data_IF_412195152268
#
_entry.id   IF_412195152268
#
_cell.length_a   1.000
_cell.length_b   1.000
_cell.length_c   1.000
_cell.angle_alpha   90.00
_cell.angle_beta   90.00
_cell.angle_gamma   90.00
#
_symmetry.space_group_name_H-M   'P 1'
#
loop_
_entity.id
_entity.type
_entity.pdbx_description
1 polymer ?
2 polymer ?
3 non-polymer ?
4 non-polymer ?
5 non-polymer ?
6 water ?
#
# COMPACT_ATOMS: atom_id res chain seq x y z
N UNK A 35 -19.43 -9.12 0.27
CA UNK A 35 -18.65 -9.64 1.39
C UNK A 35 -18.82 -8.80 2.65
N UNK A 36 -19.72 -9.23 3.54
CA UNK A 36 -19.95 -8.46 4.76
C UNK A 36 -18.71 -8.43 5.66
N UNK A 37 -18.14 -9.59 5.98
CA UNK A 37 -17.01 -9.57 6.90
C UNK A 37 -15.73 -9.02 6.29
N UNK A 38 -15.51 -9.26 5.00
CA UNK A 38 -14.28 -8.81 4.37
C UNK A 38 -14.17 -7.30 4.35
N UNK A 39 -15.25 -6.65 3.94
CA UNK A 39 -15.29 -5.20 3.92
C UNK A 39 -15.07 -4.67 5.32
N UNK A 40 -15.74 -5.30 6.29
CA UNK A 40 -15.64 -4.89 7.66
C UNK A 40 -14.21 -4.95 8.15
N UNK A 41 -13.52 -6.01 7.76
CA UNK A 41 -12.13 -6.21 8.17
C UNK A 41 -11.22 -5.13 7.63
N UNK A 42 -11.41 -4.79 6.36
CA UNK A 42 -10.57 -3.80 5.69
C UNK A 42 -10.79 -2.43 6.30
N UNK A 43 -12.06 -2.08 6.47
CA UNK A 43 -12.44 -0.81 7.06
C UNK A 43 -11.91 -0.67 8.49
N UNK A 44 -11.87 -1.77 9.24
CA UNK A 44 -11.27 -1.75 10.57
C UNK A 44 -9.81 -1.38 10.53
N UNK A 45 -9.06 -1.96 9.59
CA UNK A 45 -7.68 -1.55 9.38
C UNK A 45 -7.57 -0.04 9.11
N UNK A 46 -8.41 0.46 8.22
CA UNK A 46 -8.32 1.87 7.84
C UNK A 46 -8.59 2.79 9.05
N UNK A 47 -9.71 2.56 9.72
CA UNK A 47 -10.09 3.35 10.90
C UNK A 47 -8.98 3.33 11.96
N UNK A 48 -8.52 2.14 12.27
CA UNK A 48 -7.45 1.96 13.23
C UNK A 48 -6.19 2.73 12.81
N UNK A 49 -5.83 2.63 11.54
CA UNK A 49 -4.66 3.34 11.04
C UNK A 49 -4.83 4.85 11.11
N UNK A 50 -6.05 5.33 10.86
CA UNK A 50 -6.29 6.76 10.86
C UNK A 50 -6.38 7.31 12.27
N UNK A 51 -6.69 6.44 13.24
CA UNK A 51 -6.58 6.85 14.63
C UNK A 51 -5.11 6.98 15.04
N UNK A 52 -4.26 6.09 14.50
CA UNK A 52 -2.81 6.19 14.66
C UNK A 52 -2.25 7.37 13.88
N UNK A 53 -2.85 7.68 12.74
CA UNK A 53 -2.39 8.81 11.98
C UNK A 53 -2.72 10.06 12.80
N UNK A 54 -3.89 10.05 13.41
CA UNK A 54 -4.43 11.22 14.09
C UNK A 54 -3.60 11.62 15.30
N UNK A 55 -2.73 10.72 15.76
CA UNK A 55 -1.87 11.05 16.90
C UNK A 55 -0.62 11.82 16.44
N UNK A 56 -0.77 12.55 15.34
CA UNK A 56 0.18 13.60 14.97
C UNK A 56 0.27 14.50 16.16
N UNK A 57 -0.91 15.01 16.52
CA UNK A 57 -1.18 15.78 17.74
C UNK A 57 -2.51 16.51 17.58
N UNK A 77 -21.70 13.01 11.80
CA UNK A 77 -20.66 11.99 11.93
C UNK A 77 -19.69 12.32 13.07
N UNK A 78 -19.22 11.28 13.75
CA UNK A 78 -18.27 11.38 14.85
C UNK A 78 -17.26 10.26 14.66
N UNK A 79 -16.07 10.36 15.25
CA UNK A 79 -15.08 9.28 15.10
C UNK A 79 -15.55 7.95 15.75
N UNK A 80 -15.94 7.96 17.05
CA UNK A 80 -16.63 6.79 17.58
C UNK A 80 -17.81 6.27 16.73
N UNK A 81 -18.55 7.15 16.06
CA UNK A 81 -19.68 6.74 15.20
C UNK A 81 -19.22 5.91 13.99
N UNK A 82 -18.21 6.40 13.29
CA UNK A 82 -17.60 5.63 12.20
C UNK A 82 -16.98 4.38 12.82
N UNK A 83 -16.26 4.58 13.92
CA UNK A 83 -15.66 3.50 14.68
C UNK A 83 -16.71 2.49 15.14
N UNK A 84 -17.90 2.99 15.48
CA UNK A 84 -19.00 2.12 15.87
C UNK A 84 -19.46 1.37 14.64
N UNK A 85 -19.78 2.13 13.60
CA UNK A 85 -20.29 1.58 12.36
C UNK A 85 -19.40 0.50 11.77
N UNK A 86 -18.09 0.71 11.78
CA UNK A 86 -17.22 -0.31 11.21
C UNK A 86 -17.23 -1.54 12.11
N UNK A 87 -16.95 -1.32 13.40
CA UNK A 87 -16.98 -2.39 14.39
C UNK A 87 -18.18 -3.32 14.27
N UNK A 88 -19.35 -2.74 14.03
CA UNK A 88 -20.55 -3.52 13.81
C UNK A 88 -20.71 -3.98 12.37
N UNK A 89 -19.77 -3.61 11.50
CA UNK A 89 -19.83 -4.02 10.10
C UNK A 89 -21.01 -3.44 9.36
N UNK A 90 -21.40 -2.22 9.71
CA UNK A 90 -22.61 -1.61 9.16
C UNK A 90 -22.49 -1.01 7.76
N UNK A 91 -21.26 -0.68 7.34
CA UNK A 91 -21.09 -0.07 6.03
C UNK A 91 -21.44 -1.02 4.89
N UNK A 92 -22.17 -0.51 3.91
CA UNK A 92 -22.71 -1.33 2.82
C UNK A 92 -21.95 -1.09 1.54
N UNK A 93 -20.99 -0.16 1.60
CA UNK A 93 -20.23 0.24 0.43
C UNK A 93 -18.99 0.98 0.89
N UNK A 94 -17.93 0.90 0.10
CA UNK A 94 -16.75 1.72 0.34
C UNK A 94 -17.07 3.18 0.11
N UNK A 95 -17.93 3.44 -0.87
CA UNK A 95 -18.30 4.81 -1.24
C UNK A 95 -19.03 5.49 -0.09
N UNK A 96 -19.82 4.70 0.63
CA UNK A 96 -20.57 5.17 1.77
C UNK A 96 -19.62 5.49 2.93
N UNK A 97 -18.63 4.66 3.12
CA UNK A 97 -17.59 4.92 4.10
C UNK A 97 -16.88 6.23 3.75
N UNK A 98 -16.59 6.40 2.46
CA UNK A 98 -15.89 7.59 2.00
C UNK A 98 -16.69 8.87 2.27
N UNK A 99 -18.00 8.79 2.07
CA UNK A 99 -18.89 9.93 2.28
C UNK A 99 -19.00 10.29 3.77
N UNK A 100 -18.94 9.29 4.64
CA UNK A 100 -18.86 9.57 6.06
C UNK A 100 -17.56 10.27 6.44
N UNK A 101 -16.45 9.80 5.88
CA UNK A 101 -15.16 10.42 6.16
C UNK A 101 -15.17 11.86 5.67
N UNK A 102 -15.85 12.07 4.56
CA UNK A 102 -16.00 13.39 3.99
C UNK A 102 -16.81 14.33 4.88
N UNK A 103 -17.93 13.83 5.40
CA UNK A 103 -18.78 14.59 6.31
C UNK A 103 -18.01 15.00 7.55
N UNK A 104 -17.29 14.04 8.11
CA UNK A 104 -16.50 14.26 9.30
C UNK A 104 -15.44 15.33 9.09
N UNK A 105 -14.79 15.28 7.93
CA UNK A 105 -13.83 16.28 7.56
C UNK A 105 -14.46 17.66 7.58
N UNK A 106 -15.65 17.75 6.97
CA UNK A 106 -16.32 19.03 6.86
C UNK A 106 -16.72 19.54 8.23
N UNK A 107 -17.36 18.70 9.02
CA UNK A 107 -17.74 19.09 10.38
C UNK A 107 -16.54 19.54 11.17
N UNK A 108 -15.43 18.85 10.99
CA UNK A 108 -14.22 19.15 11.71
C UNK A 108 -13.64 20.52 11.33
N UNK A 109 -13.59 20.81 10.03
CA UNK A 109 -13.02 22.08 9.59
C UNK A 109 -13.90 23.25 10.02
N UNK A 110 -15.22 23.03 10.03
CA UNK A 110 -16.15 24.01 10.52
C UNK A 110 -15.99 24.21 12.02
N UNK A 111 -15.83 23.11 12.74
CA UNK A 111 -15.76 23.15 14.20
C UNK A 111 -14.59 24.01 14.66
N UNK A 112 -13.43 23.82 14.03
CA UNK A 112 -12.20 24.39 14.56
C UNK A 112 -11.70 25.61 13.80
N UNK A 113 -12.23 25.83 12.62
CA UNK A 113 -11.70 26.86 11.74
C UNK A 113 -10.92 26.28 10.59
N UNK A 114 -11.11 26.84 9.40
CA UNK A 114 -10.53 26.30 8.18
C UNK A 114 -9.01 26.39 8.11
N UNK A 115 -8.39 27.05 9.08
CA UNK A 115 -6.94 27.18 9.10
C UNK A 115 -6.34 26.71 10.42
N UNK A 116 -7.14 26.03 11.24
CA UNK A 116 -6.64 25.52 12.50
C UNK A 116 -5.68 24.35 12.30
N UNK A 117 -4.96 24.00 13.35
CA UNK A 117 -4.11 22.81 13.34
C UNK A 117 -4.98 21.58 13.13
N UNK A 118 -6.16 21.60 13.74
CA UNK A 118 -7.08 20.48 13.62
C UNK A 118 -7.59 20.29 12.18
N UNK A 119 -7.88 21.39 11.50
CA UNK A 119 -8.34 21.28 10.12
C UNK A 119 -7.22 20.77 9.20
N UNK A 120 -5.97 21.09 9.53
CA UNK A 120 -4.84 20.60 8.75
C UNK A 120 -4.72 19.09 8.91
N UNK A 121 -4.82 18.64 10.16
CA UNK A 121 -4.81 17.21 10.46
C UNK A 121 -5.92 16.49 9.70
N UNK A 122 -7.13 17.04 9.75
CA UNK A 122 -8.30 16.39 9.15
C UNK A 122 -8.15 16.30 7.64
N UNK A 123 -7.59 17.33 7.03
CA UNK A 123 -7.42 17.30 5.58
C UNK A 123 -6.42 16.20 5.23
N UNK A 124 -5.35 16.13 6.00
CA UNK A 124 -4.35 15.10 5.79
C UNK A 124 -4.93 13.69 5.97
N UNK A 125 -5.75 13.51 6.99
CA UNK A 125 -6.33 12.22 7.28
C UNK A 125 -7.33 11.79 6.23
N UNK A 126 -8.07 12.75 5.70
CA UNK A 126 -9.05 12.43 4.69
C UNK A 126 -8.33 11.98 3.40
N UNK A 127 -7.24 12.64 3.09
CA UNK A 127 -6.44 12.28 1.92
C UNK A 127 -5.83 10.87 2.09
N UNK A 128 -5.29 10.59 3.28
CA UNK A 128 -4.76 9.27 3.57
C UNK A 128 -5.81 8.16 3.49
N UNK A 129 -7.00 8.44 4.02
CA UNK A 129 -8.11 7.49 3.95
C UNK A 129 -8.48 7.20 2.50
N UNK A 130 -8.51 8.24 1.68
CA UNK A 130 -8.82 8.06 0.28
C UNK A 130 -7.70 7.28 -0.41
N UNK A 131 -6.45 7.56 -0.05
CA UNK A 131 -5.33 6.75 -0.54
C UNK A 131 -5.47 5.26 -0.16
N UNK A 132 -5.81 4.97 1.10
CA UNK A 132 -5.99 3.58 1.54
C UNK A 132 -7.08 2.89 0.76
N UNK A 133 -8.18 3.61 0.53
CA UNK A 133 -9.27 3.08 -0.27
C UNK A 133 -8.86 2.84 -1.74
N UNK A 134 -8.06 3.74 -2.31
CA UNK A 134 -7.55 3.54 -3.67
C UNK A 134 -6.78 2.22 -3.73
N UNK A 135 -5.86 2.07 -2.78
CA UNK A 135 -4.96 0.93 -2.72
C UNK A 135 -5.70 -0.39 -2.51
N UNK A 136 -6.70 -0.36 -1.64
CA UNK A 136 -7.57 -1.50 -1.42
C UNK A 136 -8.23 -1.95 -2.71
N UNK A 137 -8.62 -1.01 -3.57
CA UNK A 137 -9.16 -1.36 -4.88
C UNK A 137 -8.11 -1.94 -5.85
N UNK A 138 -6.86 -1.48 -5.75
CA UNK A 138 -5.78 -2.02 -6.60
C UNK A 138 -5.60 -3.52 -6.43
N UNK A 139 -5.53 -3.98 -5.19
CA UNK A 139 -5.39 -5.40 -4.91
C UNK A 139 -5.78 -5.66 -3.47
N UNK A 140 -6.91 -6.35 -3.29
CA UNK A 140 -7.38 -6.60 -1.94
C UNK A 140 -6.46 -7.52 -1.13
N UNK A 141 -5.89 -8.53 -1.79
CA UNK A 141 -4.94 -9.39 -1.10
C UNK A 141 -3.69 -8.66 -0.61
N UNK A 142 -3.12 -7.82 -1.47
CA UNK A 142 -1.99 -7.00 -1.08
C UNK A 142 -2.34 -6.15 0.12
N UNK A 143 -3.50 -5.53 0.07
CA UNK A 143 -3.97 -4.68 1.16
C UNK A 143 -4.10 -5.46 2.46
N UNK A 144 -4.77 -6.61 2.40
CA UNK A 144 -4.90 -7.45 3.60
C UNK A 144 -3.53 -7.81 4.19
N UNK A 145 -2.64 -8.34 3.35
CA UNK A 145 -1.32 -8.76 3.84
C UNK A 145 -0.51 -7.58 4.33
N UNK A 146 -0.68 -6.42 3.68
CA UNK A 146 0.05 -5.21 4.07
C UNK A 146 -0.38 -4.69 5.43
N UNK A 147 -1.62 -5.00 5.83
CA UNK A 147 -2.13 -4.60 7.12
C UNK A 147 -2.01 -5.65 8.23
N UNK A 148 -2.24 -6.91 7.89
CA UNK A 148 -2.13 -8.01 8.86
C UNK A 148 -0.66 -8.40 9.09
N UNK A 149 0.13 -8.27 8.04
CA UNK A 149 1.58 -8.55 8.12
C UNK A 149 2.03 -9.82 8.86
N UNK A 150 1.49 -10.98 8.47
CA UNK A 150 2.10 -12.20 8.98
C UNK A 150 3.54 -12.33 8.49
N UNK A 151 4.28 -13.27 9.08
CA UNK A 151 5.65 -13.54 8.66
C UNK A 151 5.68 -13.79 7.14
N UNK A 152 6.68 -13.21 6.46
CA UNK A 152 6.79 -13.30 4.99
C UNK A 152 5.55 -12.84 4.24
N UNK A 153 4.85 -11.86 4.80
CA UNK A 153 3.63 -11.36 4.18
C UNK A 153 3.77 -10.94 2.70
N UNK A 154 4.90 -10.36 2.31
CA UNK A 154 5.05 -9.85 0.93
C UNK A 154 5.36 -10.97 -0.07
N UNK A 155 5.62 -12.17 0.44
CA UNK A 155 5.97 -13.31 -0.42
C UNK A 155 4.78 -14.12 -0.93
N UNK A 156 3.61 -13.99 -0.29
CA UNK A 156 2.43 -14.73 -0.71
C UNK A 156 1.92 -14.21 -2.04
N UNK A 157 1.56 -15.13 -2.96
CA UNK A 157 1.07 -14.64 -4.24
C UNK A 157 -0.35 -14.12 -4.19
N UNK A 158 -0.69 -13.32 -5.19
CA UNK A 158 -2.05 -12.84 -5.40
C UNK A 158 -2.59 -13.47 -6.67
N UNK A 159 -3.91 -13.35 -6.88
CA UNK A 159 -4.56 -13.70 -8.14
C UNK A 159 -5.31 -12.49 -8.72
N UNK A 160 -4.96 -12.07 -9.95
CA UNK A 160 -3.87 -12.72 -10.67
C UNK A 160 -2.50 -12.34 -10.08
N UNK A 161 -1.46 -13.06 -10.46
CA UNK A 161 -0.13 -12.81 -9.94
C UNK A 161 0.38 -11.46 -10.42
N UNK A 162 1.08 -10.75 -9.55
CA UNK A 162 1.74 -9.54 -10.00
C UNK A 162 2.92 -9.87 -10.89
N UNK A 163 3.02 -9.13 -11.97
CA UNK A 163 4.19 -9.15 -12.80
C UNK A 163 5.39 -8.75 -11.94
N UNK A 164 6.51 -9.44 -12.13
CA UNK A 164 7.72 -9.17 -11.37
C UNK A 164 8.78 -8.53 -12.26
N UNK A 165 9.41 -7.47 -11.80
CA UNK A 165 10.40 -6.77 -12.62
C UNK A 165 11.67 -6.36 -11.87
N UNK A 166 12.75 -6.12 -12.62
CA UNK A 166 13.86 -5.33 -12.09
C UNK A 166 13.55 -3.89 -12.46
N UNK A 167 13.58 -2.99 -11.49
CA UNK A 167 13.23 -1.60 -11.75
C UNK A 167 14.36 -0.70 -11.30
N UNK A 168 14.75 0.19 -12.20
CA UNK A 168 15.91 1.03 -11.94
C UNK A 168 15.49 2.43 -11.56
N UNK A 169 16.00 2.91 -10.44
CA UNK A 169 15.85 4.31 -10.06
C UNK A 169 17.24 4.88 -10.06
N UNK A 170 17.36 6.10 -10.55
CA UNK A 170 18.66 6.76 -10.69
C UNK A 170 19.45 6.70 -9.40
N UNK A 171 20.66 6.17 -9.47
CA UNK A 171 21.54 6.13 -8.32
C UNK A 171 21.41 4.88 -7.47
N UNK A 172 20.39 4.06 -7.72
CA UNK A 172 20.16 2.86 -6.90
C UNK A 172 20.45 1.57 -7.66
N UNK A 173 20.54 1.66 -8.98
CA UNK A 173 20.65 0.47 -9.79
C UNK A 173 19.32 -0.25 -9.89
N UNK A 174 19.30 -1.42 -10.52
CA UNK A 174 18.09 -2.20 -10.62
C UNK A 174 17.74 -2.88 -9.29
N UNK A 175 16.47 -2.82 -8.89
CA UNK A 175 16.00 -3.49 -7.68
C UNK A 175 14.78 -4.30 -8.04
N UNK A 176 14.61 -5.46 -7.40
CA UNK A 176 13.44 -6.29 -7.75
C UNK A 176 12.12 -5.70 -7.22
N UNK A 177 11.03 -5.86 -7.97
CA UNK A 177 9.74 -5.24 -7.58
C UNK A 177 8.53 -5.94 -8.16
N UNK A 178 7.37 -5.69 -7.54
CA UNK A 178 6.10 -6.17 -8.06
C UNK A 178 5.46 -5.04 -8.82
N UNK A 179 4.85 -5.34 -9.96
CA UNK A 179 4.11 -4.32 -10.69
C UNK A 179 2.69 -4.19 -10.13
N UNK A 180 2.33 -2.98 -9.69
CA UNK A 180 1.00 -2.77 -9.14
C UNK A 180 0.03 -2.24 -10.19
N UNK A 181 0.53 -1.40 -11.08
CA UNK A 181 -0.27 -0.96 -12.22
C UNK A 181 0.66 -0.32 -13.22
N UNK A 182 0.16 -0.08 -14.42
CA UNK A 182 0.98 0.60 -15.41
C UNK A 182 0.20 1.43 -16.42
N UNK A 183 0.91 2.38 -17.01
CA UNK A 183 0.43 3.02 -18.21
C UNK A 183 1.56 2.94 -19.22
N UNK A 184 1.33 3.42 -20.42
CA UNK A 184 2.26 3.17 -21.52
C UNK A 184 3.68 3.66 -21.21
N UNK A 185 3.77 4.83 -20.56
CA UNK A 185 5.07 5.45 -20.28
C UNK A 185 5.71 5.14 -18.94
N UNK A 186 4.96 4.54 -18.01
CA UNK A 186 5.51 4.35 -16.66
C UNK A 186 4.76 3.26 -15.91
N UNK A 187 5.42 2.74 -14.88
CA UNK A 187 4.92 1.58 -14.15
C UNK A 187 4.99 1.86 -12.64
N UNK A 188 3.90 1.56 -11.95
CA UNK A 188 3.84 1.72 -10.51
C UNK A 188 4.31 0.41 -9.88
N UNK A 189 5.48 0.41 -9.26
CA UNK A 189 6.02 -0.80 -8.66
C UNK A 189 6.10 -0.69 -7.13
N UNK A 190 6.12 -1.83 -6.46
CA UNK A 190 6.41 -1.88 -5.04
C UNK A 190 7.62 -2.78 -4.84
N UNK A 191 8.68 -2.22 -4.30
CA UNK A 191 9.94 -2.93 -4.15
C UNK A 191 9.89 -4.03 -3.09
N UNK A 192 10.61 -5.12 -3.37
CA UNK A 192 10.96 -6.09 -2.34
C UNK A 192 11.96 -5.45 -1.38
N UNK A 193 12.05 -6.01 -0.19
CA UNK A 193 13.05 -5.55 0.76
C UNK A 193 12.47 -4.56 1.77
N UNK A 194 13.33 -4.07 2.66
CA UNK A 194 12.85 -3.26 3.79
C UNK A 194 12.09 -2.02 3.35
N UNK A 195 10.98 -1.78 4.04
CA UNK A 195 10.06 -0.65 3.81
C UNK A 195 9.08 -0.83 2.64
N UNK A 196 9.39 -1.77 1.72
CA UNK A 196 8.46 -2.08 0.61
C UNK A 196 7.83 -0.84 -0.01
N UNK A 197 8.69 0.07 -0.45
CA UNK A 197 8.19 1.37 -0.92
C UNK A 197 7.70 1.32 -2.36
N UNK A 198 7.02 2.40 -2.77
CA UNK A 198 6.38 2.51 -4.07
C UNK A 198 7.15 3.51 -4.92
N UNK A 199 7.21 3.27 -6.23
CA UNK A 199 7.71 4.29 -7.14
C UNK A 199 7.06 4.16 -8.51
N UNK A 200 6.94 5.30 -9.20
CA UNK A 200 6.53 5.28 -10.59
C UNK A 200 7.83 5.24 -11.37
N UNK A 201 7.94 4.25 -12.24
CA UNK A 201 9.21 3.97 -12.89
C UNK A 201 8.93 4.08 -14.37
N UNK A 202 9.76 4.85 -15.10
CA UNK A 202 9.60 4.96 -16.55
C UNK A 202 9.77 3.58 -17.20
N UNK A 203 8.98 3.32 -18.23
CA UNK A 203 8.98 2.06 -18.97
C UNK A 203 10.35 1.48 -19.31
N UNK A 204 11.29 2.35 -19.67
CA UNK A 204 12.60 1.90 -20.11
C UNK A 204 13.53 1.65 -18.93
N UNK A 205 13.04 1.84 -17.71
CA UNK A 205 13.84 1.52 -16.52
C UNK A 205 13.42 0.20 -15.89
N UNK A 206 12.70 -0.60 -16.69
CA UNK A 206 12.12 -1.86 -16.26
C UNK A 206 12.65 -3.05 -17.09
N UNK A 207 13.00 -4.18 -16.46
CA UNK A 207 13.26 -5.44 -17.18
C UNK A 207 12.49 -6.57 -16.51
N UNK A 208 12.08 -7.61 -17.25
CA UNK A 208 11.37 -8.71 -16.59
C UNK A 208 12.31 -9.49 -15.67
N UNK A 209 11.75 -10.08 -14.61
CA UNK A 209 12.55 -10.67 -13.54
C UNK A 209 13.36 -11.90 -13.98
N UNK A 210 12.96 -12.51 -15.08
CA UNK A 210 13.64 -13.70 -15.56
C UNK A 210 14.94 -13.36 -16.29
N UNK A 211 15.21 -12.08 -16.48
CA UNK A 211 16.51 -11.66 -16.95
C UNK A 211 17.54 -11.90 -15.86
N UNK A 212 18.70 -12.44 -16.21
CA UNK A 212 19.73 -12.70 -15.22
C UNK A 212 20.33 -11.43 -14.62
N UNK A 213 20.50 -11.45 -13.30
CA UNK A 213 20.88 -10.26 -12.56
C UNK A 213 22.28 -9.75 -12.89
N UNK A 214 23.20 -10.64 -13.27
CA UNK A 214 24.56 -10.20 -13.59
C UNK A 214 24.59 -9.42 -14.90
N UNK A 215 23.48 -9.41 -15.61
CA UNK A 215 23.41 -8.68 -16.86
C UNK A 215 22.98 -7.23 -16.60
N UNK A 216 22.79 -6.91 -15.33
CA UNK A 216 22.17 -5.65 -14.96
C UNK A 216 23.05 -4.86 -14.04
N UNK A 217 22.94 -3.54 -14.15
CA UNK A 217 23.61 -2.64 -13.24
C UNK A 217 22.96 -2.72 -11.85
N UNK A 218 23.64 -3.34 -10.92
CA UNK A 218 23.12 -3.42 -9.55
C UNK A 218 24.16 -2.95 -8.55
N UNK A 219 23.65 -2.43 -7.44
CA UNK A 219 24.47 -2.02 -6.32
C UNK A 219 24.17 -2.96 -5.17
N UNK A 220 25.11 -3.86 -4.88
CA UNK A 220 24.86 -5.03 -4.03
C UNK A 220 24.96 -4.81 -2.52
N UNK A 221 24.23 -3.81 -2.02
CA UNK A 221 24.14 -3.53 -0.58
C UNK A 221 23.45 -4.64 0.23
N UNK A 222 23.57 -4.57 1.56
CA UNK A 222 22.84 -5.46 2.46
C UNK A 222 21.36 -5.43 2.14
N UNK A 223 20.82 -4.21 1.98
CA UNK A 223 19.42 -4.03 1.69
C UNK A 223 19.04 -4.68 0.36
N UNK A 224 19.87 -4.50 -0.66
CA UNK A 224 19.64 -5.12 -1.96
C UNK A 224 19.61 -6.65 -1.86
N UNK A 225 20.54 -7.22 -1.09
CA UNK A 225 20.57 -8.67 -0.91
C UNK A 225 19.34 -9.21 -0.20
N UNK A 226 18.86 -8.49 0.81
CA UNK A 226 17.63 -8.89 1.48
C UNK A 226 16.43 -8.83 0.53
N UNK A 227 16.40 -7.80 -0.32
CA UNK A 227 15.33 -7.68 -1.31
C UNK A 227 15.33 -8.88 -2.25
N UNK A 228 16.51 -9.30 -2.68
CA UNK A 228 16.63 -10.43 -3.58
C UNK A 228 16.25 -11.76 -2.92
N UNK A 229 16.59 -11.92 -1.63
CA UNK A 229 16.20 -13.12 -0.89
C UNK A 229 14.69 -13.19 -0.76
N UNK A 230 14.07 -12.05 -0.47
CA UNK A 230 12.62 -11.99 -0.39
C UNK A 230 11.98 -12.31 -1.73
N UNK A 231 12.54 -11.75 -2.81
CA UNK A 231 12.08 -12.08 -4.16
C UNK A 231 12.06 -13.59 -4.44
N UNK A 232 13.18 -14.25 -4.14
CA UNK A 232 13.27 -15.68 -4.43
C UNK A 232 12.30 -16.50 -3.55
N UNK A 233 12.09 -16.08 -2.31
CA UNK A 233 11.08 -16.73 -1.48
C UNK A 233 9.69 -16.57 -2.09
N UNK A 234 9.38 -15.36 -2.58
CA UNK A 234 8.13 -15.12 -3.27
C UNK A 234 8.00 -16.00 -4.51
N UNK A 235 9.05 -16.08 -5.32
CA UNK A 235 8.97 -16.88 -6.53
C UNK A 235 8.72 -18.34 -6.21
N UNK A 236 9.31 -18.81 -5.13
CA UNK A 236 9.03 -20.17 -4.65
C UNK A 236 7.58 -20.36 -4.20
N UNK A 237 7.07 -19.47 -3.33
CA UNK A 237 5.69 -19.56 -2.87
C UNK A 237 4.74 -19.59 -4.07
N UNK A 238 5.10 -18.82 -5.09
CA UNK A 238 4.31 -18.71 -6.30
C UNK A 238 4.29 -20.03 -7.06
N UNK A 239 5.45 -20.67 -7.19
CA UNK A 239 5.49 -21.93 -7.90
C UNK A 239 4.83 -23.04 -7.08
N UNK A 240 4.87 -22.90 -5.76
CA UNK A 240 4.27 -23.87 -4.84
C UNK A 240 2.76 -23.73 -4.76
N UNK A 241 2.23 -22.60 -5.22
CA UNK A 241 0.83 -22.30 -5.00
C UNK A 241 0.57 -22.10 -3.52
N UNK A 242 1.54 -21.55 -2.82
CA UNK A 242 1.36 -21.36 -1.39
C UNK A 242 0.73 -20.00 -1.17
N UNK A 243 -0.61 -19.98 -1.19
CA UNK A 243 -1.37 -18.77 -0.88
C UNK A 243 -1.53 -18.58 0.62
N UNK A 244 -1.67 -17.34 1.05
CA UNK A 244 -1.89 -17.05 2.45
C UNK A 244 -3.25 -17.58 2.88
N UNK A 245 -3.28 -18.32 3.99
CA UNK A 245 -4.53 -18.89 4.50
C UNK A 245 -4.87 -18.32 5.88
N UNK B 11 3.52 6.42 7.06
CA UNK B 11 3.56 5.63 5.82
C UNK B 11 2.24 4.89 5.59
N UNK B 12 1.73 4.97 4.36
CA UNK B 12 0.55 4.19 3.95
C UNK B 12 0.81 2.69 4.17
N UNK B 13 -0.23 1.91 4.37
CA UNK B 13 -0.05 0.48 4.66
C UNK B 13 0.62 -0.26 3.49
N UNK B 14 0.32 0.16 2.26
CA UNK B 14 0.87 -0.49 1.07
C UNK B 14 2.10 0.23 0.51
N UNK B 15 2.75 1.01 1.37
CA UNK B 15 4.05 1.59 1.06
C UNK B 15 4.04 3.08 0.75
N UNK B 16 4.99 3.79 1.34
CA UNK B 16 5.24 5.18 1.02
C UNK B 16 6.08 5.28 -0.25
N UNK B 17 6.12 6.48 -0.84
CA UNK B 17 6.85 6.70 -2.07
C UNK B 17 8.35 6.66 -1.79
N UNK B 18 9.10 5.94 -2.63
CA UNK B 18 10.54 5.83 -2.47
C UNK B 18 11.23 7.11 -2.97
N UNK B 19 12.05 7.71 -2.12
CA UNK B 19 12.64 9.01 -2.45
C UNK B 19 13.80 8.85 -3.41
N UNK B 20 13.90 9.75 -4.42
CA UNK B 20 15.04 9.60 -5.33
C UNK B 20 16.38 9.71 -4.60
N UNK B 21 17.43 9.20 -5.24
CA UNK B 21 18.75 9.10 -4.62
C UNK B 21 19.40 10.47 -4.38
X LIG C 1 -1.57 -8.16 -4.71
X LIG D 1 9.04 -3.51 6.31
X LIG D 1 8.14 -2.99 5.17
X LIG D 1 9.35 -4.99 6.18
X LIG D 1 10.39 -2.83 6.37
X LIG D 1 8.28 -3.28 7.60
X LIG E 1 -11.99 12.74 8.37
X LIG E 1 -11.23 13.75 9.04
X LIG E 1 -11.00 11.76 7.75
X LIG E 1 -11.65 10.48 7.65
X LIG E 1 -11.05 9.47 8.48
X LIG E 1 -12.08 8.39 8.79
X LIG E 1 -11.55 7.48 9.75
#
# INVERSE_FOLDING_TARGET
MGSSHHHHHHSSGLVPRGSHMASMTGGQQMGRGSNKQEMGTYLRFIVSRMKERAIDLNKKGKDSKHPMYRRLVHSAVDVPTIQEKVNEGKYRSYEEFKADAQLLLHNTVIFYGAASAQADIARMLYKDTCHELDELQLCKNCFYLSNARPDNWFCYPCIPNHELVWAKMKGFGFWPAKVMQKEDNQVDVRFFGHHHQRAWIPSENIQDITVNVHRLHVKRSMGWKKACDELELHQRFLREGRFWKSKNEDRG
QLATKAARKSAPSTGGVKKPHRYR
ZN ZN
PO4 P O1 O2 O3 O4
PEG C1 O1 C2 O2 C3 C4 O4
#
